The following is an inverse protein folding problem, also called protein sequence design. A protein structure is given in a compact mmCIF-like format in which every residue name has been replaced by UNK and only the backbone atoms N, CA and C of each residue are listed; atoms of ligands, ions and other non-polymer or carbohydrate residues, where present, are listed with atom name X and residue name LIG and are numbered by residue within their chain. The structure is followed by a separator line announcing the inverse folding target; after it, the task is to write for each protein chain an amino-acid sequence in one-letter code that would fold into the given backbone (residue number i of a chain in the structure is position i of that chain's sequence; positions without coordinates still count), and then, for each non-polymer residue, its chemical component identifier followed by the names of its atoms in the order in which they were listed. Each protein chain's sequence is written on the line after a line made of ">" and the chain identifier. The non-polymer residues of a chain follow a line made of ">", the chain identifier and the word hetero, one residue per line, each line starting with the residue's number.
data_IF_555463113687
#
_entry.id   IF_555463113687
#
_cell.length_a   1.000
_cell.length_b   1.000
_cell.length_c   1.000
_cell.angle_alpha   90.00
_cell.angle_beta   90.00
_cell.angle_gamma   90.00
#
_symmetry.space_group_name_H-M   'P 1'
#
loop_
_entity.id
_entity.type
_entity.pdbx_description
1 polymer ?
#
# COMPACT_ATOMS: atom_id res chain seq x y z
N UNK A 1 -1.41 10.97 -5.50
CA UNK A 1 -0.30 10.51 -5.61
C UNK A 1 1.02 11.17 -5.65
N UNK A 2 1.33 11.56 -7.20
CA UNK A 2 2.52 12.21 -7.99
C UNK A 2 3.19 13.50 -6.77
N UNK A 3 2.03 14.64 -6.62
CA UNK A 3 2.33 15.50 -5.86
C UNK A 3 3.07 14.95 -4.78
N UNK A 4 2.53 14.32 -3.66
CA UNK A 4 3.10 14.04 -2.23
C UNK A 4 4.60 13.52 -2.44
N UNK A 5 4.57 12.87 -3.78
CA UNK A 5 6.35 11.98 -4.10
C UNK A 5 7.07 13.68 -4.04
N UNK A 6 6.25 14.73 -5.33
CA UNK A 6 7.21 15.72 -5.47
C UNK A 6 7.68 16.16 -4.19
N UNK A 7 6.60 16.18 -3.60
CA UNK A 7 6.57 17.33 -2.20
C UNK A 7 7.59 16.76 -1.09
N UNK A 8 7.74 15.40 -1.06
CA UNK A 8 8.78 15.02 -0.58
C UNK A 8 10.36 15.10 -0.98
N UNK A 9 10.36 14.77 -2.76
CA UNK A 9 11.71 15.41 -3.12
C UNK A 9 12.31 16.76 -2.69
N UNK A 10 11.12 18.11 -2.70
CA UNK A 10 11.31 19.41 -1.96
C UNK A 10 11.67 19.12 -1.18
N UNK A 11 11.39 18.75 0.19
CA UNK A 11 12.26 17.87 1.33
C UNK A 11 13.48 18.05 1.61
N UNK A 12 13.99 17.41 0.23
CA UNK A 12 15.69 17.03 0.14
C UNK A 12 15.59 15.36 0.74
N UNK A 13 14.43 14.58 0.33
CA UNK A 13 14.39 13.22 -0.09
C UNK A 13 15.11 12.71 -1.37
N UNK A 14 15.52 11.51 -1.57
CA UNK A 14 15.89 11.05 -2.79
C UNK A 14 14.35 10.01 -3.73
N UNK A 15 14.17 11.07 -4.50
CA UNK A 15 12.90 10.06 -5.01
C UNK A 15 13.41 9.05 -6.58
N UNK A 16 13.47 7.84 -6.58
CA UNK A 16 13.29 7.14 -7.56
C UNK A 16 11.76 6.70 -8.32
N UNK A 17 11.39 7.22 -9.85
CA UNK A 17 10.48 6.62 -10.39
C UNK A 17 10.62 5.70 -11.12
N UNK A 18 9.75 4.68 -11.83
CA UNK A 18 10.12 3.46 -12.51
C UNK A 18 10.20 3.71 -13.55
N UNK A 19 10.77 4.55 -14.99
CA UNK A 19 10.50 4.64 -16.32
C UNK A 19 10.58 3.32 -16.75
N UNK A 20 8.91 2.95 -17.12
CA UNK A 20 8.37 1.90 -17.91
C UNK A 20 8.19 2.84 -19.34
N UNK A 21 9.05 2.41 -20.60
CA UNK A 21 9.11 2.64 -21.60
C UNK A 21 8.45 1.92 -22.54
N UNK A 22 8.20 0.71 -22.23
CA UNK A 22 6.88 -0.03 -22.70
C UNK A 22 5.41 0.12 -22.57
N UNK A 23 5.36 1.07 -21.37
CA UNK A 23 4.28 1.54 -20.64
C UNK A 23 3.68 2.99 -22.60
N UNK A 24 4.66 3.14 -22.83
CA UNK A 24 4.61 4.04 -24.06
C UNK A 24 3.24 4.32 -25.03
N UNK A 25 2.18 4.58 -24.50
CA UNK A 25 1.33 4.49 -25.67
C UNK A 25 1.48 5.55 -26.76
N UNK A 26 1.58 5.26 -28.18
CA UNK A 26 1.88 6.16 -29.16
C UNK A 26 0.58 7.57 -28.64
N UNK A 27 0.89 8.49 -29.15
CA UNK A 27 -0.02 9.92 -29.19
C UNK A 27 -1.03 9.83 -29.60
N UNK A 28 -1.54 8.75 -31.03
CA UNK A 28 -2.64 8.57 -31.38
C UNK A 28 -3.58 7.95 -30.95
N UNK A 29 -2.88 6.62 -30.39
CA UNK A 29 -3.58 5.67 -29.02
C UNK A 29 -3.88 6.47 -27.82
N UNK A 30 -3.49 7.64 -27.26
CA UNK A 30 -3.65 8.24 -25.77
C UNK A 30 -5.02 8.61 -26.11
N UNK A 31 -5.43 8.07 -25.48
CA UNK A 31 -6.96 8.99 -24.68
C UNK A 31 -6.91 9.66 -23.88
N UNK A 32 -6.83 10.82 -23.25
CA UNK A 32 -6.64 11.41 -22.18
C UNK A 32 -7.92 11.02 -21.21
N UNK A 33 -7.98 9.95 -20.63
CA UNK A 33 -8.97 9.83 -19.56
C UNK A 33 -8.70 10.69 -18.38
N UNK A 34 -9.74 11.85 -18.46
CA UNK A 34 -9.87 12.64 -17.65
C UNK A 34 -10.89 12.28 -16.54
N UNK A 35 -10.77 11.75 -15.06
CA UNK A 35 -11.23 11.42 -14.27
C UNK A 35 -11.87 12.89 -13.59
N UNK A 36 -12.67 13.36 -14.31
CA UNK A 36 -13.66 14.27 -13.41
C UNK A 36 -13.43 14.29 -12.36
N UNK A 37 -13.19 15.16 -11.42
CA UNK A 37 -13.46 14.90 -10.02
C UNK A 37 -11.65 14.44 -8.99
N UNK A 38 -10.25 14.59 -10.24
CA UNK A 38 -9.51 14.27 -9.44
C UNK A 38 -9.24 14.65 -8.44
N UNK A 39 -9.88 16.19 -8.38
CA UNK A 39 -9.36 17.31 -7.23
C UNK A 39 -10.28 17.69 -6.10
N UNK A 40 -11.74 17.04 -6.68
CA UNK A 40 -12.91 16.31 -5.28
C UNK A 40 -12.85 15.14 -4.86
N UNK A 41 -12.49 14.08 -5.46
CA UNK A 41 -12.01 12.63 -4.79
C UNK A 41 -11.01 12.21 -4.48
N UNK A 42 -9.92 13.00 -4.48
CA UNK A 42 -8.35 12.84 -3.66
C UNK A 42 -8.28 14.50 -3.07
N UNK A 43 -8.80 15.30 -2.90
CA UNK A 43 -8.76 16.72 -2.30
C UNK A 43 -9.70 16.53 -0.67
N UNK A 44 -9.46 15.35 -0.59
CA UNK A 44 -10.30 14.82 0.97
C UNK A 44 -9.18 15.67 1.97
N UNK A 45 -9.26 16.80 2.39
CA UNK A 45 -8.49 16.81 4.06
C UNK A 45 -8.38 15.83 4.95
N UNK A 46 -7.48 14.97 4.88
CA UNK A 46 -7.66 13.60 5.05
C UNK A 46 -6.91 14.32 6.87
N UNK A 47 -7.54 14.56 7.69
CA UNK A 47 -6.92 14.70 9.09
C UNK A 47 -5.99 13.26 9.41
N UNK A 48 -5.31 13.76 9.71
CA UNK A 48 -4.18 12.52 9.83
C UNK A 48 -3.55 13.07 11.60
N UNK A 49 -4.06 14.23 12.12
CA UNK A 49 -3.53 14.68 13.43
C UNK A 49 -3.47 13.27 14.32
N UNK A 50 -4.27 12.68 14.24
CA UNK A 50 -5.20 11.50 15.51
C UNK A 50 -4.32 9.75 14.99
N UNK A 51 -2.91 10.03 13.45
CA UNK A 51 -2.38 8.79 13.42
C UNK A 51 -2.26 8.66 14.49
N UNK A 52 -2.30 6.98 14.68
CA UNK A 52 -1.20 6.06 15.89
C UNK A 52 -0.40 5.53 15.34
N UNK A 53 1.00 5.66 15.11
CA UNK A 53 1.16 4.61 14.65
C UNK A 53 2.63 4.66 15.58
N UNK A 54 3.50 3.85 15.98
CA UNK A 54 2.91 2.58 15.38
C UNK A 54 2.09 1.93 16.27
N UNK A 55 1.30 0.97 15.39
CA UNK A 55 -0.01 0.20 16.34
C UNK A 55 0.76 -0.15 17.58
N UNK A 56 -0.19 -0.18 18.81
CA UNK A 56 0.05 -0.75 20.47
C UNK A 56 1.46 -1.69 20.32
N UNK A 57 2.54 -1.58 21.29
CA UNK A 57 3.82 -2.50 21.26
C UNK A 57 2.96 -3.54 21.84
N UNK A 58 3.32 -4.65 21.03
CA UNK A 58 3.19 -5.78 21.25
C UNK A 58 1.84 -6.44 20.99
N UNK A 59 1.04 -6.06 19.84
CA UNK A 59 -0.70 -6.42 19.39
C UNK A 59 -0.77 -6.94 18.13
N UNK A 60 0.15 -6.15 17.34
CA UNK A 60 -0.11 -6.54 16.05
C UNK A 60 0.98 -6.97 15.10
N UNK A 61 1.38 -8.02 15.13
CA UNK A 61 1.85 -8.88 14.35
C UNK A 61 0.63 -9.98 13.33
N UNK A 62 0.94 -9.53 11.87
CA UNK A 62 0.42 -9.24 11.10
C UNK A 62 -1.60 -8.98 10.98
N UNK A 63 -1.65 -7.82 10.63
CA UNK A 63 -3.70 -7.91 10.69
C UNK A 63 -4.38 -7.51 9.22
N UNK A 64 -5.35 -7.34 9.18
CA UNK A 64 -6.44 -7.03 8.10
C UNK A 64 -7.52 -6.53 8.10
N UNK A 65 -7.62 -5.13 7.83
CA UNK A 65 -9.08 -4.87 7.53
C UNK A 65 -9.57 -4.78 6.38
N UNK A 66 -11.28 -5.47 6.11
CA UNK A 66 -11.93 -5.27 5.08
C UNK A 66 -13.01 -4.35 5.12
N UNK A 67 -14.24 -4.28 3.78
CA UNK A 67 -15.11 -3.47 3.79
C UNK A 67 -16.26 -4.80 3.10
N UNK A 68 -17.28 -4.79 4.62
CA UNK A 68 -17.93 -6.22 4.48
C UNK A 68 -19.26 -5.80 3.43
N UNK A 69 -19.21 -4.81 2.80
CA UNK A 69 -19.61 -5.36 1.13
C UNK A 69 -19.65 -5.44 0.41
N UNK A 70 -17.69 -5.05 0.15
CA UNK A 70 -17.41 -5.68 -1.36
C UNK A 70 -16.24 -6.52 -0.91
N UNK A 71 -15.92 -7.06 0.39
CA UNK A 71 -15.19 -8.22 0.63
C UNK A 71 -13.37 -7.57 -0.04
N UNK A 72 -13.52 -6.37 0.05
CA UNK A 72 -11.70 -5.57 -0.19
C UNK A 72 -11.55 -5.84 0.80
N UNK A 73 -10.09 -5.49 0.82
CA UNK A 73 -9.30 -6.61 1.91
C UNK A 73 -7.69 -5.18 1.89
N UNK A 74 -7.41 -5.20 2.96
CA UNK A 74 -5.81 -4.24 2.71
C UNK A 74 -5.68 -5.10 4.02
N UNK A 75 -4.14 -6.04 3.70
CA UNK A 75 -3.62 -6.55 4.69
C UNK A 75 -2.26 -5.38 4.94
N UNK A 76 -1.75 -5.48 6.67
CA UNK A 76 -0.61 -5.14 7.08
C UNK A 76 0.11 -6.17 7.48
N UNK A 77 1.48 -6.22 7.57
CA UNK A 77 2.29 -7.26 8.40
C UNK A 77 3.60 -6.11 8.90
N UNK A 78 3.81 -5.83 10.11
CA UNK A 78 4.46 -5.27 10.97
C UNK A 78 5.65 -6.49 11.53
N UNK A 79 7.18 -6.78 10.87
CA UNK A 79 8.15 -7.08 11.17
C UNK A 79 9.01 -6.41 11.97
N UNK A 80 9.48 -6.78 12.94
CA UNK A 80 10.09 -6.28 13.93
C UNK A 80 12.05 -6.96 13.37
N UNK A 81 12.84 -5.79 13.47
CA UNK A 81 14.33 -6.24 12.12
C UNK A 81 14.84 -5.68 13.29
N UNK A 82 16.42 -5.58 13.44
CA UNK A 82 17.31 -5.09 14.19
C UNK A 82 16.76 -4.06 15.10
N UNK A 83 17.65 -4.22 16.26
CA UNK A 83 17.02 -3.40 17.63
C UNK A 83 15.79 -1.89 17.65
N UNK A 84 16.10 -1.64 16.58
CA UNK A 84 15.71 0.01 15.96
C UNK A 84 14.13 -0.25 15.09
N UNK A 85 14.95 -1.09 14.41
CA UNK A 85 13.73 -0.95 12.58
C UNK A 85 12.91 -2.07 13.14
N UNK A 86 11.55 -1.15 12.44
CA UNK A 86 9.81 -1.79 11.88
C UNK A 86 10.13 -1.59 10.23
N UNK A 87 9.54 -2.78 10.04
CA UNK A 87 8.82 -3.37 8.32
C UNK A 87 7.97 -3.27 8.23
N UNK A 88 7.26 -2.49 7.44
CA UNK A 88 5.82 -2.47 7.81
C UNK A 88 5.14 -2.82 5.83
N UNK A 89 4.99 -3.55 5.63
CA UNK A 89 4.11 -3.89 4.82
C UNK A 89 2.93 -3.60 4.54
N UNK A 90 2.40 -3.15 3.65
CA UNK A 90 0.75 -3.38 3.16
C UNK A 90 0.69 -4.11 2.15
N UNK A 91 -0.77 -5.27 1.22
CA UNK A 91 -1.27 -5.25 0.23
C UNK A 91 -2.80 -5.13 0.08
N UNK A 92 -2.68 -4.66 -0.71
CA UNK A 92 -4.67 -4.47 -1.29
C UNK A 92 -4.87 -6.27 -1.99
N UNK A 93 -6.10 -6.74 -1.20
CA UNK A 93 -6.70 -7.70 -2.13
C UNK A 93 -7.93 -7.78 -2.55
N UNK A 94 -8.67 -8.32 -3.15
CA UNK A 94 -10.01 -8.21 -4.24
C UNK A 94 -10.31 -9.55 -4.17
N UNK A 95 -12.02 -9.41 -3.72
CA UNK A 95 -12.35 -11.05 -3.99
C UNK A 95 -12.51 -11.60 -5.20
N UNK A 96 -12.35 -12.98 -5.17
CA UNK A 96 -12.35 -13.57 -6.03
C UNK A 96 -13.54 -13.94 -7.03
N UNK A 97 -13.79 -13.07 -8.25
CA UNK A 97 -15.23 -13.36 -9.11
C UNK A 97 -15.16 -14.28 -9.63
N UNK A 98 -15.93 -15.44 -9.46
CA UNK A 98 -15.95 -16.73 -10.11
C UNK A 98 -16.25 -17.07 -11.08
N UNK A 99 -17.18 -15.89 -11.43
CA UNK A 99 -17.57 -15.64 -12.96
C UNK A 99 -16.61 -15.28 -14.39
N UNK A 100 -15.45 -14.70 -13.79
CA UNK A 100 -15.04 -14.60 -15.05
C UNK A 100 -13.49 -15.63 -14.51
N UNK A 101 -13.05 -16.09 -15.76
CA UNK A 101 -11.40 -16.34 -15.95
C UNK A 101 -10.82 -15.47 -16.61
N UNK A 102 -10.20 -15.03 -14.81
CA UNK A 102 -8.98 -13.73 -14.97
C UNK A 102 -7.22 -14.71 -15.02
N UNK A 103 -6.71 -14.46 -16.17
CA UNK A 103 -5.41 -14.98 -15.95
C UNK A 103 -4.56 -14.20 -14.94
N UNK A 104 -5.09 -13.14 -14.60
CA UNK A 104 -3.80 -12.39 -13.83
C UNK A 104 -4.93 -11.41 -12.62
N UNK A 105 -4.09 -11.69 -11.18
CA UNK A 105 -4.29 -10.72 -10.67
C UNK A 105 -3.29 -9.72 -10.26
N UNK A 106 -3.41 -8.48 -10.18
CA UNK A 106 -2.64 -7.13 -10.19
C UNK A 106 -2.92 -6.66 -8.25
N UNK A 107 -2.23 -6.50 -7.28
CA UNK A 107 -2.16 -5.65 -6.42
C UNK A 107 -1.33 -5.14 -6.15
N UNK A 108 -1.80 -3.90 -5.24
CA UNK A 108 -0.22 -2.93 -4.79
C UNK A 108 0.02 -3.48 -3.70
N UNK A 109 1.12 -3.16 -3.34
CA UNK A 109 2.02 -3.55 -2.54
C UNK A 109 3.30 -2.60 -2.07
N UNK A 110 3.06 -2.06 -0.67
CA UNK A 110 3.54 -0.74 -0.30
C UNK A 110 4.50 -1.39 0.75
N UNK A 111 5.97 -0.71 0.92
CA UNK A 111 6.94 -1.22 2.12
C UNK A 111 7.24 -0.27 2.70
N UNK A 112 7.80 -0.25 3.70
CA UNK A 112 8.42 1.15 4.58
C UNK A 112 9.16 0.73 5.76
N UNK A 113 10.46 1.07 6.10
CA UNK A 113 11.21 1.19 7.07
C UNK A 113 10.68 2.44 8.06
N UNK A 114 10.32 2.02 9.21
CA UNK A 114 10.24 3.04 10.07
C UNK A 114 11.73 2.62 11.30
N UNK A 115 12.33 3.81 11.43
CA UNK A 115 13.52 4.05 12.55
C UNK A 115 12.89 4.47 13.70
N UNK A 116 12.57 3.34 14.86
CA UNK A 116 11.95 3.75 16.13
C UNK A 116 12.94 5.06 16.97
N UNK A 117 13.91 5.15 16.80
CA UNK A 117 14.60 6.12 17.40
C UNK A 117 14.26 7.29 17.23
N UNK A 118 14.17 7.54 15.86
CA UNK A 118 13.92 9.22 15.22
C UNK A 118 12.36 8.83 15.12
N UNK A 119 11.71 8.47 15.50
CA UNK A 119 10.22 8.42 15.08
C UNK A 119 9.75 8.99 13.46
N UNK A 120 10.97 8.61 12.50
CA UNK A 120 10.58 8.87 11.38
C UNK A 120 10.82 7.81 10.12
N UNK A 121 10.50 7.47 8.91
CA UNK A 121 10.05 6.33 8.09
C UNK A 121 11.41 6.92 7.10
N UNK A 122 12.25 5.80 7.08
CA UNK A 122 13.52 5.97 6.27
C UNK A 122 13.05 5.86 4.93
N UNK A 123 12.53 4.93 4.82
CA UNK A 123 12.40 4.04 3.62
C UNK A 123 10.99 3.79 2.76
N UNK A 124 10.35 4.19 1.89
CA UNK A 124 9.26 4.30 1.43
C UNK A 124 9.26 3.27 -0.27
N UNK A 125 8.57 2.44 -0.59
CA UNK A 125 8.19 2.42 -1.76
C UNK A 125 6.81 1.77 -2.13
N UNK A 126 6.31 1.56 -3.37
CA UNK A 126 5.44 1.34 -4.24
C UNK A 126 5.55 0.53 -5.08
N UNK A 127 5.48 -1.16 -4.81
CA UNK A 127 5.21 -2.16 -5.98
C UNK A 127 3.65 -2.39 -6.31
N UNK A 128 3.80 -3.27 -7.50
CA UNK A 128 2.89 -4.23 -7.89
C UNK A 128 3.54 -5.48 -7.93
N UNK A 129 2.40 -6.76 -7.56
CA UNK A 129 2.94 -7.75 -7.25
C UNK A 129 1.44 -8.57 -8.42
N UNK A 130 2.11 -9.28 -9.52
CA UNK A 130 1.12 -9.86 -10.19
C UNK A 130 1.04 -11.60 -10.05
N UNK A 131 0.17 -11.97 -10.09
CA UNK A 131 -0.15 -13.50 -9.48
C UNK A 131 -1.09 -14.03 -10.84
N UNK A 132 -0.45 -15.08 -10.35
CA UNK A 132 -1.49 -16.23 -11.57
C UNK A 132 -2.98 -16.61 -10.71
N UNK A 133 -4.12 -16.87 -11.57
CA UNK A 133 -5.36 -17.31 -10.61
C UNK A 133 -4.93 -18.23 -9.51
N UNK A 134 -4.27 -19.25 -9.68
CA UNK A 134 -4.06 -20.22 -8.54
C UNK A 134 -2.87 -19.71 -7.48
N UNK A 135 -1.91 -18.46 -8.41
CA UNK A 135 -1.25 -17.92 -6.49
C UNK A 135 -2.00 -17.54 -6.26
N UNK A 136 -3.11 -16.58 -6.57
CA UNK A 136 -3.93 -15.34 -6.10
C UNK A 136 -4.80 -16.03 -4.98
N UNK A 137 -5.51 -17.33 -5.37
CA UNK A 137 -6.43 -18.28 -4.56
C UNK A 137 -5.61 -18.72 -3.08
N UNK A 138 -4.12 -18.70 -3.26
CA UNK A 138 -3.37 -18.74 -1.98
C UNK A 138 -3.20 -17.83 -1.57
N UNK A 139 -2.58 -16.73 -2.03
CA UNK A 139 -2.57 -15.38 -1.65
C UNK A 139 -3.64 -14.68 -0.50
N UNK A 140 -4.96 -14.70 -1.37
CA UNK A 140 -5.66 -14.14 -0.67
C UNK A 140 -6.45 -14.47 0.63
N UNK A 141 -5.94 -15.79 1.51
CA UNK A 141 -6.07 -16.76 2.55
C UNK A 141 -4.51 -16.67 3.34
N UNK A 142 -4.01 -15.76 2.93
CA UNK A 142 -2.27 -16.51 3.72
C UNK A 142 -2.19 -14.31 4.36
N UNK A 143 -1.02 -14.89 5.02
CA UNK A 143 0.09 -14.22 5.33
C UNK A 143 0.52 -13.27 4.29
N UNK A 144 1.07 -11.71 4.52
CA UNK A 144 1.89 -11.42 3.45
C UNK A 144 3.56 -11.97 3.88
N UNK A 145 3.93 -12.92 3.20
CA UNK A 145 4.54 -13.99 2.96
C UNK A 145 4.64 -14.90 1.37
N UNK A 146 3.46 -15.14 0.43
CA UNK A 146 3.62 -15.85 -0.83
C UNK A 146 3.85 -14.82 -1.82
N UNK A 147 4.88 -15.65 -2.67
CA UNK A 147 5.69 -15.03 -3.63
C UNK A 147 4.59 -14.81 -4.88
N UNK A 148 5.13 -13.34 -5.00
CA UNK A 148 3.99 -13.16 -6.88
C UNK A 148 5.04 -13.50 -8.17
N UNK A 149 4.02 -14.18 -8.78
CA UNK A 149 5.33 -14.28 -9.52
C UNK A 149 5.99 -13.37 -10.71
N UNK A 150 5.54 -12.03 -10.22
CA UNK A 150 6.46 -10.81 -10.63
C UNK A 150 6.14 -9.35 -9.52
N UNK A 151 7.13 -8.82 -8.99
CA UNK A 151 6.89 -8.16 -8.26
C UNK A 151 7.99 -7.19 -8.68
N UNK A 152 7.02 -5.72 -9.40
CA UNK A 152 7.58 -4.56 -9.97
C UNK A 152 7.87 -3.44 -9.02
N UNK A 153 8.44 -2.67 -8.73
CA UNK A 153 8.89 -1.32 -7.80
C UNK A 153 8.22 -0.87 -8.69
N UNK A 154 8.00 0.61 -7.97
CA UNK A 154 6.76 1.54 -9.17
C UNK A 154 7.72 2.89 -8.54
N UNK A 155 7.54 3.15 -7.39
CA UNK A 155 8.50 4.58 -6.89
C UNK A 155 9.02 4.04 -6.02
N UNK A 156 9.84 4.70 -5.25
CA UNK A 156 11.21 4.77 -4.18
C UNK A 156 11.01 6.57 -3.62
N UNK A 157 10.94 6.34 -1.99
CA UNK A 157 11.33 7.52 -1.61
C UNK A 157 12.44 6.97 -0.07
N UNK A 158 13.61 7.73 -0.50
CA UNK A 158 14.36 7.28 0.89
C UNK A 158 14.64 8.86 1.23
N UNK A 159 14.88 8.90 2.95
CA UNK A 159 15.47 10.06 3.64
C UNK A 159 14.40 10.02 4.62
N UNK A 160 14.55 11.39 5.44
CA UNK A 160 13.26 11.77 6.81
C UNK A 160 12.11 11.69 6.28
N UNK A 161 11.10 10.86 6.16
CA UNK A 161 9.69 10.92 5.98
C UNK A 161 8.81 10.93 7.18
N UNK A 162 7.98 12.26 7.37
CA UNK A 162 7.11 12.29 8.89
C UNK A 162 6.26 11.31 9.02
N UNK A 163 5.54 10.45 9.96
CA UNK A 163 4.08 9.56 10.10
C UNK A 163 3.51 10.23 9.33
N UNK A 164 3.49 11.56 9.39
CA UNK A 164 2.11 12.40 8.69
C UNK A 164 2.32 11.66 6.81
N UNK A 165 3.30 12.45 6.28
CA UNK A 165 3.71 12.09 4.98
C UNK A 165 3.49 10.54 4.49
N UNK A 166 4.25 9.80 5.49
CA UNK A 166 4.11 8.41 4.99
C UNK A 166 2.41 7.92 5.40
N UNK A 167 1.56 8.26 6.39
CA UNK A 167 -0.08 7.93 5.97
C UNK A 167 -0.51 8.88 4.50
N UNK A 168 -0.23 9.97 4.56
CA UNK A 168 -0.25 10.41 2.65
C UNK A 168 0.06 9.60 1.58
N UNK A 169 1.43 9.42 1.88
CA UNK A 169 1.72 8.19 0.90
C UNK A 169 0.76 6.76 0.67
N UNK A 170 0.30 6.28 1.69
CA UNK A 170 -0.35 5.11 1.99
C UNK A 170 -2.06 5.64 1.81
N UNK A 171 -2.22 6.35 2.10
CA UNK A 171 -3.71 6.63 1.38
C UNK A 171 -3.96 7.34 -0.33
N UNK A 172 -2.88 7.95 -0.59
CA UNK A 172 -2.64 8.00 -1.97
C UNK A 172 -2.65 6.63 -3.18
N UNK A 173 -1.60 5.98 -2.58
CA UNK A 173 -1.57 4.43 -3.34
C UNK A 173 -2.18 4.24 -3.12
N UNK A 174 -3.16 3.02 -2.36
CA UNK A 174 -4.31 2.43 -2.58
C UNK A 174 -5.50 2.87 -2.80
N UNK A 175 -6.49 1.93 -3.49
CA UNK A 175 -7.69 1.91 -4.06
C UNK A 175 -8.98 2.63 -3.30
N UNK A 176 -8.80 2.60 -2.10
CA UNK A 176 -9.55 2.25 -0.99
C UNK A 176 -9.14 3.40 0.21
N UNK A 177 -9.03 4.56 0.03
CA UNK A 177 -9.11 5.39 1.17
C UNK A 177 -9.54 5.39 2.20
N UNK A 178 -10.84 4.84 2.79
CA UNK A 178 -11.87 4.28 3.70
C UNK A 178 -11.04 3.44 4.38
N UNK A 179 -10.83 2.21 3.65
CA UNK A 179 -10.28 1.00 4.65
C UNK A 179 -8.82 1.99 5.06
N UNK A 180 -8.15 2.40 4.25
CA UNK A 180 -6.80 2.78 5.20
C UNK A 180 -7.35 3.05 5.89
N UNK A 181 -8.20 4.76 5.77
CA UNK A 181 -8.24 5.48 7.11
C UNK A 181 -8.98 4.67 8.09
N UNK A 182 -9.59 3.41 8.04
CA UNK A 182 -10.14 2.49 9.76
C UNK A 182 -9.26 1.83 9.98
N UNK A 183 -8.25 1.12 9.10
CA UNK A 183 -6.92 0.67 9.30
C UNK A 183 -5.64 2.05 10.42
N UNK A 184 -5.40 3.03 10.07
CA UNK A 184 -5.07 4.33 10.44
C UNK A 184 -5.97 4.63 11.95
N UNK A 185 -6.77 4.51 12.03
CA UNK A 185 -7.66 5.53 13.04
C UNK A 185 -7.98 4.26 14.21
N UNK A 186 -7.67 2.49 13.89
CA UNK A 186 -7.69 1.68 14.55
C UNK A 186 -9.36 1.33 14.90
N UNK A 187 -9.96 1.60 13.66
CA UNK A 187 -11.66 1.01 13.69
C UNK A 187 -11.38 -0.23 12.52
N UNK A 188 -10.54 -1.36 13.79
CA UNK A 188 -10.53 -2.49 12.58
C UNK A 188 -11.50 -3.49 12.66
N UNK A 189 -11.31 -3.82 10.88
CA UNK A 189 -12.70 -4.60 10.96
C UNK A 189 -11.39 -6.53 10.62
N UNK A 190 -11.86 -6.94 11.85
CA UNK A 190 -10.05 -7.75 11.95
C UNK A 190 -10.46 -9.20 11.21
N UNK A 191 -9.82 -9.67 10.25
CA UNK A 191 -9.39 -11.18 9.91
C UNK A 191 -8.46 -11.07 9.99
N UNK A 192 -7.99 -12.38 11.18
CA UNK A 192 -6.77 -12.92 11.18
C UNK A 192 -6.53 -14.02 10.32
N UNK A 193 -5.53 -13.89 9.41
CA UNK A 193 -5.07 -15.14 8.72
C UNK A 193 -4.24 -15.96 9.51
N UNK A 194 -4.96 -17.67 9.39
CA UNK A 194 -3.60 -18.65 10.37
C UNK A 194 -2.48 -18.76 9.96
N UNK A 195 -1.31 -18.59 10.19
CA UNK A 195 0.02 -19.17 9.86
C UNK A 195 -0.73 -20.92 9.44
N UNK A 196 -0.77 -21.37 8.38
CA UNK A 196 -0.38 -22.67 7.86
C UNK A 196 0.86 -22.90 8.16
N UNK A 197 1.47 -23.43 9.22
CA UNK A 197 2.67 -24.17 9.61
C UNK A 197 3.09 -25.36 8.66
#
# INVERSE_FOLDING_TARGET
>A
MIESLVNLEKKGNDLWLRLDNSLRIKKEDYSPFYREFFEIYQGREINLNDIQFPFKKGEFEPFCVYNPKTMKKIQFKISHRKDSEKWIEAEELWPIKEDKKQDWYLTRYFHSIYDDQNHIFVHVDGSFNFYTQEQYKVRINQNINAHARFHEKMWLVEGEISIVDWGKLLLNFFDDPDLILDALKGNLVEEVFEDYK
#
